data_IF_551172515759
#
_entry.id   IF_551172515759
#
_cell.length_a   1.000
_cell.length_b   1.000
_cell.length_c   1.000
_cell.angle_alpha   90.00
_cell.angle_beta   90.00
_cell.angle_gamma   90.00
#
_symmetry.space_group_name_H-M   'P 1'
#
loop_
_entity.id
_entity.type
_entity.pdbx_description
1 polymer ?
#
# COMPACT_ATOMS: atom_id res chain seq x y z
N UNK A 1 -14.22 80.94 -22.36
CA UNK A 1 -14.11 79.51 -21.85
C UNK A 1 -13.20 78.47 -23.23
N UNK A 2 -13.06 78.71 -23.98
CA UNK A 2 -11.99 78.15 -25.29
C UNK A 2 -10.68 77.91 -24.50
N UNK A 3 -10.02 78.78 -24.21
CA UNK A 3 -8.55 78.67 -23.34
C UNK A 3 -8.75 77.79 -21.88
N UNK A 4 -9.66 77.73 -21.33
CA UNK A 4 -10.05 77.28 -19.90
C UNK A 4 -10.03 75.55 -20.77
N UNK A 5 -10.82 75.44 -21.60
CA UNK A 5 -10.64 74.02 -22.00
C UNK A 5 -9.63 73.46 -22.40
N UNK A 6 -8.75 74.18 -23.51
CA UNK A 6 -8.02 74.00 -23.63
C UNK A 6 -7.08 73.36 -22.56
N UNK A 7 -6.70 74.16 -21.40
CA UNK A 7 -5.98 74.43 -20.28
C UNK A 7 -6.56 72.63 -19.99
N UNK A 8 -6.99 72.39 -19.41
CA UNK A 8 -8.08 71.08 -19.17
C UNK A 8 -7.67 70.03 -19.54
N UNK A 9 -7.65 70.16 -20.96
CA UNK A 9 -7.25 68.76 -21.85
C UNK A 9 -6.04 68.33 -21.56
N UNK A 10 -5.11 69.94 -21.88
CA UNK A 10 -3.66 69.67 -21.60
C UNK A 10 -3.18 69.08 -20.29
N UNK A 11 -4.27 69.05 -18.76
CA UNK A 11 -3.68 68.64 -17.81
C UNK A 11 -3.86 67.80 -17.60
N UNK A 12 -5.37 66.77 -18.13
CA UNK A 12 -6.14 66.08 -18.46
C UNK A 12 -4.84 64.54 -19.34
N UNK A 13 -4.53 65.67 -20.44
CA UNK A 13 -3.50 64.96 -21.32
C UNK A 13 -2.30 64.51 -20.69
N UNK A 14 -1.92 65.33 -19.57
CA UNK A 14 -0.62 65.49 -18.86
C UNK A 14 -0.98 64.18 -17.40
N UNK A 15 -1.65 64.10 -17.28
CA UNK A 15 -2.59 63.31 -16.17
C UNK A 15 -2.23 62.00 -16.73
N UNK A 16 -2.99 61.72 -17.47
CA UNK A 16 -3.31 60.14 -18.69
C UNK A 16 -1.66 59.84 -18.72
N UNK A 17 -0.67 60.72 -19.37
CA UNK A 17 0.97 59.98 -19.37
C UNK A 17 1.54 59.91 -19.04
N UNK A 18 1.22 60.48 -17.43
CA UNK A 18 1.82 60.35 -15.93
C UNK A 18 1.02 59.35 -15.42
N UNK A 19 0.07 58.93 -15.41
CA UNK A 19 -0.49 57.58 -15.34
C UNK A 19 -0.09 56.46 -16.05
N UNK A 20 0.23 56.68 -17.30
CA UNK A 20 0.77 55.79 -18.01
C UNK A 20 1.66 55.15 -17.52
N UNK A 21 2.44 56.29 -17.20
CA UNK A 21 4.44 55.88 -16.94
C UNK A 21 4.69 55.25 -15.85
N UNK A 22 3.26 55.29 -15.22
CA UNK A 22 3.43 54.72 -13.95
C UNK A 22 3.25 53.32 -13.50
N UNK A 23 4.19 52.35 -14.61
CA UNK A 23 4.60 50.93 -14.27
C UNK A 23 5.38 50.04 -13.95
N UNK A 24 5.22 50.79 -12.45
CA UNK A 24 5.66 49.91 -11.09
C UNK A 24 4.88 48.96 -10.78
N UNK A 25 5.36 47.58 -10.69
CA UNK A 25 5.06 46.29 -10.23
C UNK A 25 4.99 46.62 -8.88
N UNK A 26 5.68 47.12 -7.68
CA UNK A 26 5.25 47.54 -6.43
C UNK A 26 3.88 47.78 -5.62
N UNK A 27 3.86 47.27 -4.59
CA UNK A 27 2.75 47.18 -3.36
C UNK A 27 3.18 48.47 -3.09
N UNK A 28 2.28 49.64 -2.97
CA UNK A 28 2.11 50.77 -2.85
C UNK A 28 1.32 50.81 -1.29
N UNK A 29 0.69 50.00 -0.82
CA UNK A 29 -0.59 49.77 0.31
C UNK A 29 0.72 49.47 1.64
N UNK A 30 0.58 50.70 2.66
CA UNK A 30 1.51 50.75 3.72
C UNK A 30 1.23 49.41 4.81
N UNK A 31 1.44 48.17 4.38
CA UNK A 31 1.06 47.06 5.35
C UNK A 31 2.06 46.49 5.73
N UNK A 32 2.43 46.34 7.20
CA UNK A 32 3.34 44.92 7.55
C UNK A 32 2.04 43.64 7.78
N UNK A 33 3.32 42.79 7.29
CA UNK A 33 2.81 41.32 7.34
C UNK A 33 3.46 40.26 8.56
N UNK A 34 3.10 40.05 9.41
CA UNK A 34 4.31 39.04 10.17
C UNK A 34 5.16 40.29 10.56
N UNK A 35 5.10 41.45 11.16
CA UNK A 35 6.07 42.61 10.86
C UNK A 35 7.06 43.14 9.73
N UNK A 36 6.99 42.60 8.86
CA UNK A 36 7.45 42.25 7.59
C UNK A 36 6.92 43.68 6.52
N UNK A 37 7.85 44.79 6.22
CA UNK A 37 6.97 46.11 5.78
C UNK A 37 6.85 45.29 4.20
N UNK A 38 6.01 45.23 3.14
CA UNK A 38 5.69 44.89 2.58
C UNK A 38 5.40 46.07 1.50
N UNK A 39 5.34 47.26 1.75
CA UNK A 39 5.53 48.80 1.14
C UNK A 39 6.79 48.62 -0.10
N UNK A 40 6.71 48.55 -1.33
CA UNK A 40 7.92 48.96 -2.12
C UNK A 40 8.15 47.84 -2.75
N UNK A 41 7.73 46.41 -2.62
CA UNK A 41 8.31 45.08 -2.49
C UNK A 41 7.62 44.64 -3.35
N UNK A 42 8.03 44.02 -5.07
CA UNK A 42 7.18 43.31 -5.74
C UNK A 42 6.29 42.45 -5.26
N UNK A 43 5.30 41.61 -6.13
CA UNK A 43 4.75 40.67 -5.51
C UNK A 43 5.39 39.56 -5.00
N UNK A 44 6.43 39.15 -5.38
CA UNK A 44 7.04 38.04 -5.77
C UNK A 44 7.89 38.20 -4.26
N UNK A 45 8.65 39.57 -4.31
CA UNK A 45 9.86 39.56 -3.24
C UNK A 45 9.04 39.81 -1.67
N UNK A 46 7.51 40.28 -1.71
CA UNK A 46 6.72 40.14 -0.85
C UNK A 46 6.34 38.76 -0.28
N UNK A 47 6.28 37.99 -1.23
CA UNK A 47 5.84 36.21 -1.14
C UNK A 47 7.21 35.65 -0.51
N UNK A 48 8.03 35.80 -1.25
CA UNK A 48 9.59 35.58 -0.59
C UNK A 48 9.86 35.67 0.70
N UNK A 49 9.91 37.24 1.18
CA UNK A 49 10.53 37.17 2.44
C UNK A 49 9.31 37.05 3.46
N UNK A 50 8.00 36.81 3.74
CA UNK A 50 6.82 36.40 4.12
C UNK A 50 7.43 34.46 4.24
N UNK A 51 7.55 34.03 3.62
CA UNK A 51 7.34 32.54 3.02
C UNK A 51 9.18 32.42 4.10
N UNK A 52 10.51 32.80 3.71
CA UNK A 52 10.99 32.91 4.36
C UNK A 52 11.29 32.99 5.85
N UNK A 53 10.42 34.36 6.47
CA UNK A 53 10.39 34.13 7.47
C UNK A 53 9.51 33.11 8.65
N UNK A 54 8.48 33.07 7.82
CA UNK A 54 7.85 31.63 8.08
C UNK A 54 8.65 30.00 8.24
N UNK A 55 9.63 30.08 7.17
CA UNK A 55 10.48 28.74 7.45
C UNK A 55 10.93 29.09 8.62
N UNK A 56 11.76 30.11 8.15
CA UNK A 56 12.86 30.00 9.58
C UNK A 56 12.27 30.00 11.14
N UNK A 57 10.57 30.26 11.45
CA UNK A 57 9.99 30.52 12.66
C UNK A 57 9.68 28.96 13.00
N UNK A 58 8.78 28.65 11.68
CA UNK A 58 8.37 27.13 12.05
C UNK A 58 9.00 25.99 11.34
N UNK A 59 9.94 25.99 10.97
CA UNK A 59 10.94 24.22 9.82
C UNK A 59 11.51 23.69 11.43
N UNK A 60 11.35 23.83 12.21
CA UNK A 60 12.28 23.22 13.77
C UNK A 60 11.03 22.84 14.57
N UNK A 61 9.58 23.17 14.46
CA UNK A 61 8.49 22.99 14.96
C UNK A 61 7.59 21.68 15.25
N UNK A 62 8.20 21.15 16.48
CA UNK A 62 7.70 19.32 15.98
C UNK A 62 6.32 19.34 17.32
N UNK A 63 5.73 18.73 17.14
CA UNK A 63 4.68 18.37 18.18
C UNK A 63 5.28 17.10 18.85
N UNK A 64 5.06 16.73 20.07
CA UNK A 64 5.27 15.49 21.11
C UNK A 64 4.42 14.39 21.05
N UNK A 65 4.34 13.73 20.46
CA UNK A 65 2.95 12.12 20.64
C UNK A 65 3.56 11.07 21.45
N UNK A 66 2.64 10.83 22.70
CA UNK A 66 2.85 9.81 23.27
C UNK A 66 2.23 8.89 22.99
N UNK A 67 2.70 7.23 22.76
CA UNK A 67 2.17 6.02 22.62
C UNK A 67 2.84 5.03 23.31
N UNK A 68 1.82 4.53 24.12
CA UNK A 68 2.93 3.31 25.28
C UNK A 68 3.56 4.24 25.98
N UNK A 69 3.70 5.39 26.73
CA UNK A 69 4.51 6.08 27.64
C UNK A 69 6.03 6.06 26.56
N UNK A 70 6.04 6.14 25.12
CA UNK A 70 6.93 6.29 24.51
C UNK A 70 6.97 7.97 23.82
N UNK A 71 7.87 8.68 23.38
CA UNK A 71 7.62 10.02 22.93
C UNK A 71 7.60 9.84 21.91
N UNK A 72 7.58 10.37 20.74
CA UNK A 72 7.30 10.55 19.34
C UNK A 72 7.76 11.94 19.09
N UNK A 73 8.60 12.14 18.20
CA UNK A 73 8.70 13.88 17.68
C UNK A 73 8.39 14.30 16.42
N UNK A 74 7.38 14.33 15.95
CA UNK A 74 6.42 14.70 14.72
C UNK A 74 7.05 16.51 14.51
N UNK A 75 7.48 16.71 13.33
CA UNK A 75 7.71 18.26 12.20
C UNK A 75 6.77 17.88 11.86
N UNK A 76 5.47 19.39 12.40
CA UNK A 76 4.53 19.06 11.67
C UNK A 76 4.77 20.75 10.08
N UNK A 77 5.81 21.27 10.29
CA UNK A 77 6.12 22.09 9.16
C UNK A 77 5.39 21.62 7.91
N UNK A 78 5.64 20.88 7.76
CA UNK A 78 5.19 20.26 6.29
C UNK A 78 3.69 20.46 6.23
N UNK A 79 3.07 20.42 7.20
CA UNK A 79 1.60 20.23 7.16
C UNK A 79 0.96 21.95 7.07
N UNK A 80 1.83 22.46 8.09
CA UNK A 80 1.46 24.33 8.23
C UNK A 80 1.63 25.09 6.20
N UNK A 81 0.87 26.20 6.77
CA UNK A 81 0.97 26.54 5.33
C UNK A 81 0.36 28.14 5.88
N UNK A 82 1.04 29.04 5.14
CA UNK A 82 0.60 30.65 4.98
C UNK A 82 -0.35 30.97 4.18
N UNK A 83 -1.44 32.04 3.96
CA UNK A 83 -2.45 32.57 3.26
C UNK A 83 -1.38 33.83 2.45
N UNK A 84 -0.65 33.77 2.36
CA UNK A 84 0.27 34.84 1.95
C UNK A 84 0.00 35.64 0.41
N UNK A 85 -0.24 34.57 -0.14
CA UNK A 85 -0.80 35.10 -1.85
C UNK A 85 -1.90 36.05 -2.05
N UNK A 86 -2.96 35.36 -1.17
CA UNK A 86 -4.19 36.10 -1.00
C UNK A 86 -4.01 37.62 -0.36
N UNK A 87 -3.33 37.70 0.51
CA UNK A 87 -3.01 39.13 1.09
C UNK A 87 -2.32 39.72 0.39
N UNK A 88 -0.93 39.23 -0.63
CA UNK A 88 -0.25 40.13 -0.91
C UNK A 88 -1.14 40.45 -2.29
N UNK A 89 -2.30 39.90 -2.63
CA UNK A 89 -2.14 40.27 -4.30
C UNK A 89 -3.38 41.20 -3.89
N UNK A 90 -4.46 40.93 -2.95
CA UNK A 90 -5.72 42.06 -2.51
C UNK A 90 -4.52 43.65 -1.86
N UNK A 91 -3.11 43.80 -1.24
CA UNK A 91 -2.31 44.98 -0.83
C UNK A 91 -1.69 44.89 -2.31
N UNK A 92 -1.49 44.34 -3.34
CA UNK A 92 -1.03 45.00 -4.80
C UNK A 92 -2.37 45.83 -5.32
N UNK A 93 -3.39 44.86 -5.59
CA UNK A 93 -4.37 45.59 -6.16
C UNK A 93 -4.85 47.05 -5.84
N UNK A 94 -4.59 46.91 -4.76
CA UNK A 94 -4.47 48.37 -4.09
C UNK A 94 -3.78 49.55 -5.03
N UNK A 95 -3.80 50.59 -5.38
CA UNK A 95 -3.01 51.11 -6.18
C UNK A 95 -2.71 50.52 -7.79
N UNK A 96 -2.91 49.72 -8.39
CA UNK A 96 -2.98 48.78 -9.57
C UNK A 96 -4.72 48.57 -9.93
N UNK A 97 -5.96 49.85 -9.79
CA UNK A 97 -6.77 49.88 -10.75
C UNK A 97 -6.68 50.33 -11.57
N UNK A 98 -7.77 51.02 -12.29
CA UNK A 98 -8.43 51.01 -14.00
C UNK A 98 -6.67 52.20 -14.21
N UNK A 99 -6.23 52.56 -15.35
CA UNK A 99 -4.95 52.79 -15.78
C UNK A 99 -5.16 53.95 -15.26
N UNK A 100 -6.17 55.13 -15.29
CA UNK A 100 -6.87 56.64 -15.41
C UNK A 100 -6.83 56.52 -14.25
N UNK A 101 -6.49 55.77 -13.10
CA UNK A 101 -6.81 56.17 -11.54
C UNK A 101 -5.39 55.83 -10.92
N UNK A 102 -4.55 55.34 -11.44
CA UNK A 102 -3.57 55.21 -10.83
C UNK A 102 -2.86 56.20 -9.96
N UNK A 103 -2.66 57.32 -10.80
CA UNK A 103 -1.89 58.48 -10.10
C UNK A 103 -2.67 58.72 -8.89
N UNK A 104 -4.47 59.01 -8.25
CA UNK A 104 -5.00 59.21 -7.50
C UNK A 104 -4.75 58.39 -6.25
N UNK A 105 -4.82 57.25 -6.83
CA UNK A 105 -4.76 55.85 -5.96
C UNK A 105 -3.43 55.98 -5.07
N UNK A 106 -2.69 55.91 -6.23
CA UNK A 106 -0.92 56.24 -5.12
C UNK A 106 -0.84 57.23 -4.44
N UNK A 107 -1.37 58.43 -4.98
CA UNK A 107 -1.00 59.82 -3.98
C UNK A 107 -1.70 59.43 -2.84
N UNK A 108 -3.23 58.88 -2.70
CA UNK A 108 -3.80 58.41 -1.33
C UNK A 108 -3.51 57.68 -0.45
N UNK A 109 -2.61 56.28 -0.98
CA UNK A 109 -1.80 55.89 -0.43
C UNK A 109 -0.67 56.32 0.14
N UNK A 110 0.24 57.03 -0.39
CA UNK A 110 1.25 57.62 -0.29
C UNK A 110 0.67 58.70 1.04
N UNK A 111 -0.08 59.30 0.90
CA UNK A 111 -0.81 60.33 2.12
C UNK A 111 -1.26 59.94 3.42
N UNK A 112 -1.54 58.14 3.17
CA UNK A 112 -2.42 57.26 4.13
C UNK A 112 -1.54 57.46 5.30
N UNK A 113 -2.06 58.01 6.91
CA UNK A 113 -1.48 58.04 7.46
C UNK A 113 -1.36 56.23 8.21
N UNK A 114 -2.65 55.95 8.14
CA UNK A 114 -2.53 54.69 8.13
C UNK A 114 -1.86 53.63 8.06
N UNK A 115 -0.86 52.98 9.38
CA UNK A 115 -0.16 51.51 9.18
C UNK A 115 -0.95 50.46 9.48
N UNK A 116 -0.99 49.65 8.47
CA UNK A 116 -2.04 48.37 9.16
C UNK A 116 -1.11 47.33 8.75
N UNK A 117 -1.35 46.64 10.01
CA UNK A 117 -0.50 45.40 10.49
C UNK A 117 -0.97 44.36 10.60
N UNK A 118 -0.74 43.01 9.68
CA UNK A 118 -1.57 41.84 9.29
C UNK A 118 -1.10 40.83 9.61
N UNK A 119 -1.19 39.72 11.36
CA UNK A 119 -0.72 39.09 11.49
C UNK A 119 -1.40 37.31 11.19
N UNK A 120 -0.89 36.73 10.41
CA UNK A 120 -0.79 35.68 9.82
C UNK A 120 -0.45 34.62 10.75
N UNK A 121 -1.11 33.48 10.91
CA UNK A 121 -1.13 32.35 11.91
C UNK A 121 -1.31 31.52 10.74
N UNK A 122 0.09 30.02 11.30
CA UNK A 122 0.29 29.14 10.19
C UNK A 122 -1.55 27.85 10.46
N UNK A 123 -1.43 27.39 9.42
CA UNK A 123 -2.88 26.96 9.46
C UNK A 123 -2.65 25.60 9.09
N UNK A 124 -3.62 24.76 9.08
CA UNK A 124 -3.21 22.93 8.46
C UNK A 124 -3.73 23.21 6.52
N UNK A 125 -2.85 22.94 6.01
CA UNK A 125 -2.65 23.28 4.34
C UNK A 125 -2.75 21.84 4.15
N UNK A 126 -1.70 21.36 3.96
CA UNK A 126 -1.45 19.84 3.54
C UNK A 126 -1.50 19.51 4.65
N UNK A 127 -3.21 18.69 4.51
CA UNK A 127 -3.67 17.49 5.59
C UNK A 127 -2.96 16.45 5.08
N UNK A 128 -2.72 15.90 4.00
CA UNK A 128 -2.32 14.39 3.32
C UNK A 128 -0.96 14.38 3.87
N UNK A 129 0.13 15.26 4.40
CA UNK A 129 0.72 14.81 4.65
C UNK A 129 1.08 14.27 6.00
N UNK A 130 0.07 14.29 6.72
CA UNK A 130 0.14 13.64 8.17
C UNK A 130 0.37 12.00 8.28
N UNK A 131 -0.18 11.32 7.32
CA UNK A 131 0.13 9.76 7.41
C UNK A 131 1.34 9.82 7.08
N UNK A 132 1.97 10.53 6.36
CA UNK A 132 3.41 10.24 6.16
C UNK A 132 4.82 10.55 7.29
N UNK A 133 4.19 11.68 7.53
CA UNK A 133 4.91 12.23 8.71
C UNK A 133 4.92 11.30 9.97
N UNK A 134 3.52 11.08 10.70
CA UNK A 134 3.73 9.91 11.57
C UNK A 134 4.03 8.61 11.08
N UNK A 135 3.98 8.25 9.85
CA UNK A 135 5.15 6.56 9.55
C UNK A 135 6.49 7.30 9.95
N UNK A 136 6.67 8.06 9.54
CA UNK A 136 8.12 8.35 9.25
C UNK A 136 9.17 9.15 11.03
N UNK A 137 8.08 9.70 11.84
CA UNK A 137 7.82 9.43 12.91
C UNK A 137 8.45 7.73 13.84
N UNK A 138 7.78 7.15 13.07
CA UNK A 138 7.57 5.54 13.38
C UNK A 138 6.30 5.33 14.44
N UNK A 139 5.32 6.42 14.14
CA UNK A 139 4.05 5.68 14.38
C UNK A 139 3.00 4.87 13.03
N UNK A 140 2.97 4.02 13.46
CA UNK A 140 2.23 3.52 12.40
C UNK A 140 0.89 2.97 13.39
N UNK A 141 0.54 2.15 11.76
CA UNK A 141 -1.02 1.32 12.40
C UNK A 141 -0.76 -0.09 12.84
N UNK A 142 0.54 -0.02 13.19
CA UNK A 142 1.20 -1.34 14.29
C UNK A 142 -0.04 -1.57 15.67
N UNK A 143 -0.65 -2.29 15.62
CA UNK A 143 -1.20 -3.31 17.15
C UNK A 143 -0.49 -4.18 17.61
N UNK A 144 -0.86 -4.40 18.87
CA UNK A 144 -0.17 -5.44 19.85
C UNK A 144 -1.17 -7.02 19.36
N UNK A 145 -1.83 -6.87 17.98
CA UNK A 145 -2.67 -7.87 17.88
C UNK A 145 -1.89 -9.04 17.15
N UNK A 146 -2.43 -10.37 18.11
CA UNK A 146 -1.39 -11.88 17.11
C UNK A 146 -2.67 -12.37 16.15
N UNK A 147 -2.00 -12.35 14.98
CA UNK A 147 -2.76 -13.28 13.84
C UNK A 147 -3.72 -14.25 14.16
N UNK A 148 -4.53 -15.06 13.77
CA UNK A 148 -4.90 -16.13 13.74
C UNK A 148 -4.14 -16.62 12.97
N UNK A 149 -3.35 -18.10 13.16
CA UNK A 149 -2.19 -18.96 12.42
C UNK A 149 -2.39 -20.11 12.31
N UNK A 150 -2.18 -21.06 11.15
CA UNK A 150 -1.84 -22.35 11.25
C UNK A 150 -1.24 -23.03 11.08
N UNK A 151 -1.16 -24.35 11.60
CA UNK A 151 0.19 -25.30 11.42
C UNK A 151 -0.36 -26.47 11.23
N UNK A 152 -0.27 -27.04 9.83
CA UNK A 152 -0.55 -28.24 9.07
C UNK A 152 0.25 -29.54 9.95
N UNK A 153 0.17 -30.58 10.65
CA UNK A 153 0.51 -31.94 10.87
C UNK A 153 0.38 -32.72 9.98
N UNK A 154 0.53 -34.21 10.23
CA UNK A 154 0.81 -35.15 9.40
C UNK A 154 -1.04 -35.46 9.85
N UNK A 155 -1.71 -35.23 10.26
CA UNK A 155 -3.12 -35.96 10.60
C UNK A 155 -3.73 -34.70 11.16
N UNK A 156 -3.74 -33.58 11.49
CA UNK A 156 -4.41 -32.53 12.17
C UNK A 156 -4.02 -31.50 11.04
N UNK A 157 -4.48 -30.58 11.29
CA UNK A 157 -4.73 -29.01 10.82
C UNK A 157 -4.90 -28.25 12.55
N UNK A 158 -3.82 -27.56 13.12
CA UNK A 158 -3.68 -26.67 14.11
C UNK A 158 -4.36 -25.77 14.00
N UNK A 159 -5.03 -24.78 14.25
CA UNK A 159 -5.41 -23.58 14.04
C UNK A 159 -5.28 -22.48 15.72
N UNK A 160 -4.43 -21.75 15.81
CA UNK A 160 -4.35 -21.00 17.25
C UNK A 160 -4.99 -19.54 17.13
N UNK A 161 -6.52 -19.38 17.13
CA UNK A 161 -7.09 -18.40 17.39
C UNK A 161 -6.26 -16.80 17.18
N UNK A 162 -6.69 -16.39 16.62
CA UNK A 162 -5.32 -14.56 17.01
C UNK A 162 -6.27 -13.71 18.40
N UNK A 163 -5.39 -12.90 18.94
CA UNK A 163 -5.94 -12.04 19.65
C UNK A 163 -6.07 -10.92 19.27
N UNK A 164 -7.21 -9.88 20.18
CA UNK A 164 -7.17 -8.66 20.02
C UNK A 164 -5.95 -7.81 20.50
N UNK A 165 -5.28 -6.86 19.94
CA UNK A 165 -4.95 -6.21 20.62
C UNK A 165 -5.31 -4.54 20.33
N UNK A 166 -4.35 -3.64 21.07
CA UNK A 166 -4.76 -2.35 21.15
C UNK A 166 -3.48 -1.72 19.79
N UNK A 167 -3.87 -0.49 19.34
CA UNK A 167 -3.13 0.16 17.93
C UNK A 167 -3.80 1.77 18.47
N UNK A 168 -2.63 2.31 17.57
CA UNK A 168 -3.10 3.69 17.78
C UNK A 168 -4.07 3.86 16.87
N UNK A 169 -5.51 4.73 17.25
CA UNK A 169 -6.90 5.43 16.62
C UNK A 169 -5.78 6.45 15.60
N UNK A 170 -5.12 6.11 14.65
CA UNK A 170 -4.67 7.13 13.43
C UNK A 170 -5.51 8.52 13.08
N UNK A 171 -6.76 7.95 13.12
CA UNK A 171 -7.65 9.33 12.36
C UNK A 171 -8.02 10.02 13.96
N UNK A 172 -8.46 9.41 15.01
CA UNK A 172 -8.73 10.26 16.20
C UNK A 172 -7.16 10.89 16.69
N UNK A 173 -5.59 10.48 16.61
CA UNK A 173 -4.70 10.88 16.19
C UNK A 173 -4.36 12.59 15.56
N UNK A 174 -4.72 12.30 14.18
CA UNK A 174 -4.56 13.15 13.44
C UNK A 174 -5.21 14.39 13.67
N UNK A 175 -7.00 14.16 14.23
CA UNK A 175 -7.77 15.17 14.73
C UNK A 175 -7.37 15.82 15.77
N UNK A 176 -6.56 14.96 16.86
CA UNK A 176 -5.89 16.27 18.13
C UNK A 176 -4.43 16.88 17.36
N UNK A 177 -3.90 16.34 16.28
CA UNK A 177 -2.87 17.60 15.34
C UNK A 177 -3.67 18.77 15.28
N UNK A 178 -5.19 18.66 14.25
CA UNK A 178 -5.34 19.36 13.60
C UNK A 178 -6.10 20.37 14.64
N UNK A 179 -6.33 20.30 15.68
CA UNK A 179 -6.90 21.06 16.58
C UNK A 179 -6.01 21.82 17.10
N UNK A 180 -4.81 20.92 17.81
CA UNK A 180 -3.89 21.88 18.42
C UNK A 180 -3.11 22.62 17.44
N UNK A 181 -3.46 22.74 16.04
CA UNK A 181 -2.91 23.50 15.09
C UNK A 181 -3.88 24.50 15.04
N UNK A 182 -4.94 24.21 14.93
CA UNK A 182 -5.97 24.92 14.99
C UNK A 182 -6.30 26.55 16.60
N UNK A 183 -5.44 25.60 17.52
CA UNK A 183 -6.01 26.92 18.82
C UNK A 183 -3.86 26.88 19.25
N UNK A 184 -3.14 27.07 17.91
CA UNK A 184 -2.58 27.75 17.97
C UNK A 184 -0.72 26.73 18.87
N UNK A 185 -1.14 25.97 19.01
CA UNK A 185 -0.38 24.98 20.39
C UNK A 185 0.27 24.08 19.42
N UNK A 186 1.44 24.70 18.69
CA UNK A 186 2.33 24.04 17.46
C UNK A 186 3.39 23.29 18.60
N UNK A 187 3.59 22.99 19.53
CA UNK A 187 4.42 22.07 20.47
C UNK A 187 3.75 21.76 21.07
N UNK A 188 2.28 20.85 20.77
CA UNK A 188 1.79 20.11 22.01
C UNK A 188 2.24 18.62 22.59
N UNK A 189 2.09 18.37 23.60
CA UNK A 189 1.97 16.98 23.45
C UNK A 189 0.82 16.54 23.73
N UNK A 190 0.56 15.48 22.62
CA UNK A 190 -0.88 14.91 22.57
C UNK A 190 -0.29 13.22 22.85
N UNK A 191 -1.45 13.13 23.56
CA UNK A 191 -1.31 11.33 24.24
C UNK A 191 -2.07 10.70 23.13
N UNK A 192 -1.70 9.73 22.32
CA UNK A 192 -1.97 9.34 21.08
C UNK A 192 -2.88 8.26 21.02
N UNK A 193 -4.39 8.74 20.88
CA UNK A 193 -5.78 7.53 20.93
C UNK A 193 -5.33 6.21 20.85
N UNK A 194 -5.99 5.67 21.59
CA UNK A 194 -5.67 3.91 20.79
C UNK A 194 -7.07 3.15 20.62
N UNK A 195 -7.29 2.24 19.82
CA UNK A 195 -8.32 1.58 19.45
C UNK A 195 -8.06 0.14 19.90
N UNK A 196 -9.16 -1.16 19.99
CA UNK A 196 -9.21 -2.44 19.82
C UNK A 196 -9.17 -2.67 18.19
N UNK A 197 -7.72 -3.34 17.77
CA UNK A 197 -7.83 -3.98 16.64
C UNK A 197 -7.53 -5.59 16.53
N UNK A 198 -8.71 -6.24 15.95
CA UNK A 198 -9.37 -7.33 15.98
C UNK A 198 -7.91 -8.14 15.00
N UNK A 199 -7.63 -9.41 15.33
CA UNK A 199 -6.89 -10.38 13.96
C UNK A 199 -8.05 -10.15 13.12
N UNK A 200 -7.15 -10.05 11.50
CA UNK A 200 -7.69 -10.20 10.23
C UNK A 200 -8.19 -12.03 10.44
N UNK A 201 -9.44 -12.03 9.45
CA UNK A 201 -10.58 -12.49 9.20
C UNK A 201 -9.69 -13.66 8.50
N UNK A 202 -9.83 -15.02 9.16
CA UNK A 202 -8.88 -16.32 8.82
C UNK A 202 -9.51 -16.92 7.36
N UNK A 203 -9.55 -16.83 5.98
CA UNK A 203 -10.23 -16.94 4.92
C UNK A 203 -9.70 -18.35 4.64
N UNK A 204 -10.93 -19.49 5.82
CA UNK A 204 -10.56 -21.05 5.38
C UNK A 204 -10.72 -21.40 4.36
N UNK A 205 -11.71 -20.97 3.35
CA UNK A 205 -11.83 -21.41 1.85
C UNK A 205 -10.38 -21.20 0.98
N UNK A 206 -9.57 -19.76 1.45
CA UNK A 206 -8.15 -20.10 0.33
C UNK A 206 -7.25 -21.19 1.28
N UNK A 207 -7.45 -21.14 2.46
CA UNK A 207 -6.00 -21.61 3.19
C UNK A 207 -6.37 -23.35 2.52
N UNK A 208 -7.78 -23.58 2.38
CA UNK A 208 -7.85 -25.02 2.08
C UNK A 208 -7.55 -25.49 0.73
N UNK A 209 -7.62 -24.34 -0.29
CA UNK A 209 -7.24 -24.46 -1.79
C UNK A 209 -5.65 -24.53 -2.02
N UNK A 210 -5.12 -23.98 -0.69
CA UNK A 210 -3.95 -24.14 -0.64
C UNK A 210 -2.92 -25.30 0.00
N UNK A 211 -3.61 -26.42 0.81
CA UNK A 211 -3.18 -27.16 0.80
C UNK A 211 -3.97 -28.45 0.93
N UNK A 212 -5.02 -28.27 0.05
CA UNK A 212 -5.90 -29.68 -0.85
C UNK A 212 -4.91 -30.35 -1.44
N UNK A 213 -4.83 -31.97 -1.90
CA UNK A 213 -4.31 -32.47 -2.82
C UNK A 213 -5.65 -33.72 -2.93
N UNK A 214 -5.59 -34.12 -4.46
CA UNK A 214 -6.21 -35.04 -4.47
C UNK A 214 -5.50 -35.94 -4.26
N UNK A 215 -6.13 -37.68 -4.03
CA UNK A 215 -4.59 -38.48 -4.10
C UNK A 215 -4.45 -39.05 -5.90
N UNK A 216 -3.17 -38.77 -5.88
CA UNK A 216 -2.84 -40.15 -7.41
C UNK A 216 -2.17 -40.68 -7.15
N UNK A 217 -2.46 -41.95 -7.94
CA UNK A 217 -1.82 -42.83 -7.94
C UNK A 217 -0.20 -42.89 -8.96
N UNK A 218 0.95 -43.97 -8.63
CA UNK A 218 2.41 -43.76 -9.06
C UNK A 218 1.69 -44.67 -10.69
N UNK A 219 2.71 -43.73 -11.11
CA UNK A 219 2.55 -44.02 -12.78
C UNK A 219 4.20 -44.00 -13.60
N UNK A 220 4.34 -44.39 -14.58
CA UNK A 220 5.17 -44.39 -15.51
C UNK A 220 4.66 -43.39 -16.70
N UNK A 221 5.50 -42.11 -16.84
CA UNK A 221 5.04 -41.43 -17.76
C UNK A 221 6.11 -41.91 -19.13
N UNK A 222 6.17 -41.35 -20.04
CA UNK A 222 6.29 -41.59 -21.77
C UNK A 222 7.48 -42.06 -22.04
N UNK A 223 8.71 -42.03 -21.04
CA UNK A 223 10.27 -42.46 -21.55
C UNK A 223 10.10 -43.13 -19.98
N UNK A 224 9.47 -43.86 -19.28
CA UNK A 224 9.13 -44.93 -18.18
C UNK A 224 9.89 -44.10 -17.14
N UNK A 225 10.07 -42.78 -16.54
CA UNK A 225 10.30 -41.91 -15.34
C UNK A 225 9.10 -42.48 -14.76
N UNK A 226 9.52 -42.61 -13.85
CA UNK A 226 8.82 -42.98 -12.55
C UNK A 226 7.62 -41.44 -12.29
N UNK A 227 6.34 -41.37 -12.05
CA UNK A 227 5.54 -40.37 -11.98
C UNK A 227 5.15 -40.60 -10.21
N UNK A 228 5.65 -40.16 -8.97
CA UNK A 228 5.44 -40.17 -8.00
C UNK A 228 3.93 -40.02 -7.54
N UNK A 229 3.29 -40.91 -6.65
CA UNK A 229 2.07 -41.03 -5.74
C UNK A 229 1.92 -39.92 -4.96
N UNK A 230 0.72 -39.16 -5.01
CA UNK A 230 0.61 -37.97 -4.38
C UNK A 230 -0.49 -38.92 -3.63
N UNK A 231 -0.12 -38.34 -1.80
CA UNK A 231 -1.30 -38.69 -1.32
C UNK A 231 -2.16 -37.65 -1.32
N UNK A 232 -3.63 -37.76 -1.09
CA UNK A 232 -4.74 -36.82 -0.69
C UNK A 232 -5.08 -36.34 0.16
N UNK A 233 -5.11 -34.48 0.70
CA UNK A 233 -5.21 -34.27 1.90
C UNK A 233 -6.45 -33.64 1.67
N UNK A 234 -7.25 -34.08 2.73
CA UNK A 234 -8.74 -32.52 3.06
C UNK A 234 -8.70 -32.44 4.50
N UNK A 235 -9.33 -31.64 4.28
CA UNK A 235 -11.11 -31.21 6.12
C UNK A 235 -11.89 -30.53 5.54
N UNK A 236 -12.61 -31.07 6.77
CA UNK A 236 -14.20 -29.82 6.46
C UNK A 236 -14.01 -28.99 6.68
N UNK A 237 -13.88 -27.65 5.77
CA UNK A 237 -13.63 -26.19 6.39
C UNK A 237 -14.83 -25.87 7.06
N UNK A 238 -16.10 -26.19 6.84
CA UNK A 238 -17.30 -25.58 7.69
C UNK A 238 -17.42 -25.85 9.09
N UNK A 239 -16.98 -27.39 9.35
CA UNK A 239 -16.27 -27.74 11.00
C UNK A 239 -15.46 -26.85 11.55
N UNK A 240 -14.26 -26.58 10.71
CA UNK A 240 -13.36 -25.74 11.35
C UNK A 240 -13.51 -24.46 11.68
N UNK A 241 -14.48 -24.04 10.30
CA UNK A 241 -15.42 -22.38 10.43
C UNK A 241 -16.02 -22.48 11.92
N UNK A 242 -16.52 -23.36 12.32
CA UNK A 242 -17.58 -23.59 13.48
C UNK A 242 -16.71 -23.35 14.67
N UNK A 243 -15.85 -24.20 14.74
CA UNK A 243 -14.94 -24.59 15.85
C UNK A 243 -13.94 -23.52 16.04
N UNK A 244 -13.99 -22.64 15.20
CA UNK A 244 -12.80 -21.72 15.07
C UNK A 244 -13.92 -19.92 15.71
N UNK A 245 -14.92 -19.92 15.50
CA UNK A 245 -15.92 -18.82 15.56
C UNK A 245 -15.94 -19.05 17.61
N UNK A 246 -16.33 -20.62 17.84
CA UNK A 246 -16.77 -20.44 19.16
C UNK A 246 -15.57 -20.51 19.97
N UNK A 247 -14.32 -20.71 19.35
CA UNK A 247 -12.91 -20.37 20.35
C UNK A 247 -12.56 -19.40 20.75
N UNK A 248 -12.06 -19.68 22.19
CA UNK A 248 -12.20 -18.24 22.57
C UNK A 248 -10.64 -17.89 21.81
N UNK A 249 -10.00 -16.48 22.00
CA UNK A 249 -8.80 -15.72 21.37
C UNK A 249 -8.05 -16.81 22.14
N UNK A 250 -6.85 -16.62 21.28
CA UNK A 250 -5.78 -17.38 21.43
C UNK A 250 -5.59 -18.98 21.90
N UNK A 251 -7.01 -19.70 21.74
CA UNK A 251 -6.92 -21.53 22.14
C UNK A 251 -6.74 -21.72 20.80
N UNK A 252 -5.92 -22.66 20.97
CA UNK A 252 -5.88 -24.03 20.11
C UNK A 252 -6.96 -25.12 19.11
N UNK A 253 -7.20 -24.95 18.42
CA UNK A 253 -8.32 -25.64 17.67
C UNK A 253 -8.12 -26.89 16.63
N UNK A 254 -7.98 -28.05 16.99
CA UNK A 254 -7.54 -29.22 16.39
C UNK A 254 -8.50 -29.67 15.02
N UNK A 255 -8.16 -29.57 14.03
CA UNK A 255 -9.39 -30.38 12.70
C UNK A 255 -8.55 -31.73 12.22
N UNK A 256 -9.40 -32.71 12.23
CA UNK A 256 -8.44 -33.96 11.68
C UNK A 256 -8.61 -33.87 9.94
N UNK A 257 -7.37 -34.32 9.95
CA UNK A 257 -7.22 -34.19 8.32
C UNK A 257 -7.72 -35.87 7.58
N UNK A 258 -8.74 -35.48 6.79
CA UNK A 258 -9.31 -36.56 6.33
C UNK A 258 -7.67 -36.77 4.85
N UNK A 259 -7.34 -37.95 4.94
CA UNK A 259 -6.12 -38.63 4.30
C UNK A 259 -6.73 -39.98 3.40
N UNK A 260 -6.87 -39.70 2.22
CA UNK A 260 -6.23 -40.61 0.90
C UNK A 260 -5.29 -41.16 0.36
N UNK A 261 -5.01 -42.35 0.77
CA UNK A 261 -3.74 -42.92 0.62
C UNK A 261 -3.75 -43.41 -1.17
N UNK A 262 -3.11 -43.07 -2.02
CA UNK A 262 -2.77 -43.49 -3.67
C UNK A 262 -3.17 -45.51 -3.46
N UNK A 263 -3.71 -45.89 -4.34
CA UNK A 263 -3.93 -47.15 -4.65
C UNK A 263 -2.59 -48.16 -5.78
N UNK A 264 -1.94 -47.33 -5.89
CA UNK A 264 -0.91 -47.66 -6.36
C UNK A 264 0.46 -46.73 -5.84
N UNK A 265 1.02 -47.13 -4.71
CA UNK A 265 2.58 -46.22 -4.26
C UNK A 265 3.61 -45.81 -5.42
N UNK A 266 4.47 -45.10 -5.03
CA UNK A 266 5.37 -44.87 -5.62
C UNK A 266 6.66 -46.35 -5.29
N UNK A 267 7.16 -46.47 -4.07
CA UNK A 267 7.25 -47.38 -3.93
C UNK A 267 7.05 -49.49 -4.67
N UNK A 268 6.36 -49.31 -4.84
CA UNK A 268 5.40 -50.40 -5.92
C UNK A 268 5.64 -50.71 -7.39
N UNK A 269 5.77 -48.85 -7.69
CA UNK A 269 6.20 -49.16 -9.13
C UNK A 269 7.78 -49.11 -9.41
N UNK A 270 8.36 -49.02 -7.90
CA UNK A 270 10.52 -48.79 -8.03
C UNK A 270 10.40 -50.29 -7.85
N UNK A 271 9.54 -51.19 -7.01
CA UNK A 271 10.11 -52.14 -7.18
C UNK A 271 9.85 -53.40 -8.20
N UNK A 272 8.63 -52.52 -9.51
CA UNK A 272 8.39 -53.72 -10.09
C UNK A 272 10.10 -54.11 -11.44
N UNK A 273 10.44 -55.06 -11.55
CA UNK A 273 11.57 -55.87 -12.19
C UNK A 273 12.06 -54.93 -13.24
N UNK A 274 10.77 -54.67 -14.04
CA UNK A 274 11.16 -54.05 -15.59
C UNK A 274 10.57 -52.96 -15.95
N UNK A 275 11.17 -51.87 -15.69
CA UNK A 275 10.55 -50.73 -16.03
C UNK A 275 10.57 -50.45 -17.57
N UNK A 276 11.99 -50.99 -18.27
CA UNK A 276 11.96 -50.43 -19.83
C UNK A 276 11.24 -52.01 -20.22
N UNK A 277 10.53 -50.96 -21.31
CA UNK A 277 9.88 -51.86 -22.41
C UNK A 277 11.50 -51.82 -23.52
N UNK A 278 11.70 -53.04 -23.94
CA UNK A 278 12.62 -52.59 -25.02
C UNK A 278 12.43 -53.35 -26.08
N UNK A 279 10.99 -54.11 -26.41
CA UNK A 279 10.41 -53.75 -28.04
C UNK A 279 9.32 -54.50 -27.80
N UNK A 280 8.74 -54.17 -28.69
CA UNK A 280 7.39 -55.23 -28.94
C UNK A 280 7.39 -55.44 -30.18
N UNK A 281 6.87 -56.84 -30.51
CA UNK A 281 6.51 -56.98 -31.92
C UNK A 281 5.07 -58.08 -32.07
N UNK A 282 4.77 -58.10 -33.09
CA UNK A 282 3.29 -59.18 -33.28
C UNK A 282 3.42 -59.84 -34.29
N UNK A 283 3.35 -60.76 -34.25
CA UNK A 283 2.95 -62.02 -35.25
C UNK A 283 1.87 -62.53 -35.08
N UNK A 284 1.13 -62.94 -36.82
CA UNK A 284 -0.01 -63.22 -36.53
C UNK A 284 0.37 -64.77 -37.15
N UNK A 285 0.02 -65.68 -36.69
CA UNK A 285 0.00 -67.43 -36.71
C UNK A 285 -1.56 -68.27 -37.65
N UNK A 286 -1.14 -68.54 -38.19
CA UNK A 286 -2.40 -69.27 -38.98
C UNK A 286 -1.88 -70.75 -39.12
N UNK A 287 -2.56 -71.18 -39.57
CA UNK A 287 -2.83 -72.63 -40.49
C UNK A 287 -3.67 -73.83 -40.13
N UNK A 288 -3.61 -74.82 -39.67
CA UNK A 288 -4.39 -75.86 -39.30
C UNK A 288 -4.52 -75.70 -37.67
N UNK A 289 -5.44 -76.95 -36.65
CA UNK A 289 -5.95 -76.70 -35.57
C UNK A 289 -4.76 -77.01 -34.77
N UNK A 290 -3.92 -77.58 -35.01
CA UNK A 290 -3.38 -78.56 -34.51
C UNK A 290 -1.79 -77.38 -34.52
N UNK A 291 -1.40 -76.78 -35.72
CA UNK A 291 -0.37 -75.55 -35.38
C UNK A 291 -0.61 -74.02 -34.67
N UNK A 292 -2.13 -73.85 -34.52
CA UNK A 292 -2.71 -72.91 -33.85
C UNK A 292 -2.09 -73.62 -32.28
N UNK A 293 -2.71 -74.77 -31.80
CA UNK A 293 -2.68 -75.03 -30.72
C UNK A 293 -0.92 -75.16 -30.00
N UNK A 294 -0.15 -75.82 -30.76
CA UNK A 294 1.23 -75.44 -30.33
C UNK A 294 1.89 -74.06 -30.49
N UNK A 295 1.51 -73.61 -31.37
CA UNK A 295 1.89 -71.80 -31.08
C UNK A 295 1.79 -71.52 -29.73
N UNK A 296 0.08 -71.31 -29.42
CA UNK A 296 -0.28 -70.91 -28.16
C UNK A 296 0.33 -71.65 -27.01
N UNK A 297 0.69 -72.81 -27.27
CA UNK A 297 1.01 -73.63 -26.09
C UNK A 297 2.98 -73.01 -25.93
N UNK A 298 3.42 -72.83 -27.43
CA UNK A 298 4.88 -71.88 -27.02
C UNK A 298 5.00 -70.93 -26.64
N UNK A 299 3.71 -70.33 -26.75
CA UNK A 299 3.30 -68.41 -26.34
C UNK A 299 2.96 -68.38 -24.67
N UNK A 300 2.31 -69.69 -24.42
CA UNK A 300 1.83 -69.77 -23.13
C UNK A 300 3.12 -70.32 -22.13
N UNK A 301 4.16 -71.06 -22.73
CA UNK A 301 5.46 -71.37 -22.03
C UNK A 301 6.39 -70.56 -21.76
N UNK A 302 6.88 -69.38 -22.68
CA UNK A 302 7.33 -68.33 -23.06
C UNK A 302 6.91 -67.00 -22.22
N UNK A 303 5.41 -66.95 -22.02
CA UNK A 303 4.98 -65.94 -20.93
C UNK A 303 5.34 -66.06 -19.40
N UNK A 304 6.32 -64.87 -19.01
CA UNK A 304 6.56 -64.45 -17.79
C UNK A 304 8.05 -64.78 -17.55
N UNK A 305 8.76 -65.24 -18.68
CA UNK A 305 9.54 -66.18 -18.38
C UNK A 305 10.92 -64.77 -18.04
N UNK A 306 11.63 -64.71 -17.01
CA UNK A 306 13.26 -64.12 -16.81
C UNK A 306 13.90 -64.46 -17.28
N UNK A 307 14.83 -63.67 -18.01
CA UNK A 307 16.03 -64.28 -18.02
C UNK A 307 17.39 -63.29 -17.44
N UNK A 308 18.15 -64.01 -16.89
CA UNK A 308 19.21 -63.43 -16.31
C UNK A 308 20.41 -63.02 -17.26
N UNK A 309 21.45 -61.62 -16.89
CA UNK A 309 22.39 -61.38 -17.94
C UNK A 309 23.45 -62.52 -17.88
N UNK A 310 23.34 -62.76 -19.55
CA UNK A 310 24.29 -63.85 -19.81
C UNK A 310 23.34 -65.21 -20.27
N UNK A 311 22.07 -65.04 -19.75
CA UNK A 311 21.50 -66.59 -19.95
C UNK A 311 20.95 -66.59 -21.66
N UNK A 312 21.01 -67.49 -22.08
CA UNK A 312 20.51 -67.79 -23.65
C UNK A 312 19.20 -68.34 -23.38
N UNK A 313 18.09 -67.66 -24.01
CA UNK A 313 16.38 -67.96 -24.45
C UNK A 313 17.09 -69.34 -24.52
N UNK A 314 15.89 -70.25 -24.47
CA UNK A 314 15.89 -71.69 -24.34
C UNK A 314 14.90 -71.89 -25.57
N UNK A 315 15.57 -72.03 -26.58
CA UNK A 315 15.37 -72.49 -28.00
C UNK A 315 14.58 -73.74 -28.05
N UNK A 316 14.45 -74.39 -27.56
CA UNK A 316 14.11 -76.04 -26.70
C UNK A 316 12.77 -76.23 -26.01
N UNK A 317 11.62 -75.54 -25.69
CA UNK A 317 10.96 -75.62 -25.16
C UNK A 317 9.74 -76.42 -25.46
N UNK A 318 9.99 -77.96 -26.51
CA UNK A 318 9.06 -78.50 -26.81
C UNK A 318 9.90 -79.85 -27.16
#
# INVERSE_FOLDING_TARGET
>A
MIKVLILVLILAGAYGLWCHFLTDNVIWKKLKINGIAIQGMTKEEAIDAISKDFQEKYENTQMTITLNGKNFKVSIYPVLGLDVKSIVESAYALGHGAWFTHGTDRIELMNSKTKEEVTLMPEARNKDELDKLLEDAGISKGSTTIQTSCELTDTELVITKGKTGIGPDMDALKEAILKAISIEDYEAVIECPTMKTPPEELDLEAYYEKVHTDATDASLGENNEIIPAVTGISFDVKSAAKKLEKAKEGAKITIPLEITLPEVSTEEIEALPYLNLLGTYTTYGGGTENRVANLKLAVEACDGMELQPGQIFPTTIL
#
